data_IF_860718722720
#
_entry.id   IF_860718722720
#
_cell.length_a   1.000
_cell.length_b   1.000
_cell.length_c   1.000
_cell.angle_alpha   90.00
_cell.angle_beta   90.00
_cell.angle_gamma   90.00
#
_symmetry.space_group_name_H-M   'P 1'
#
loop_
_entity.id
_entity.type
_entity.pdbx_description
1 polymer ?
#
# COMPACT_ATOMS: atom_id res chain seq x y z
N UNK A 1 -15.48 -0.77 -21.86
CA UNK A 1 -16.30 -2.25 -20.72
C UNK A 1 -17.03 -2.75 -21.37
N UNK A 2 -16.72 -3.82 -20.93
CA UNK A 2 -17.72 -5.35 -21.48
C UNK A 2 -18.58 -5.22 -20.71
N UNK A 3 -20.15 -6.34 -20.98
CA UNK A 3 -21.42 -6.13 -20.12
C UNK A 3 -20.97 -6.97 -19.10
N UNK A 4 -21.38 -7.07 -18.21
CA UNK A 4 -21.34 -7.70 -17.02
C UNK A 4 -22.66 -8.28 -15.71
N UNK A 5 -22.71 -8.43 -15.12
CA UNK A 5 -24.04 -8.72 -13.75
C UNK A 5 -23.56 -8.16 -13.06
N UNK A 6 -24.63 -7.91 -11.99
CA UNK A 6 -24.66 -6.88 -10.56
C UNK A 6 -25.33 -7.36 -9.48
N UNK A 7 -24.73 -7.84 -8.41
CA UNK A 7 -24.95 -8.73 -7.08
C UNK A 7 -25.00 -7.70 -6.22
N UNK A 8 -25.97 -7.43 -5.18
CA UNK A 8 -25.73 -6.45 -3.57
C UNK A 8 -26.01 -8.01 -2.44
N UNK A 9 -25.07 -8.63 -2.26
CA UNK A 9 -25.19 -9.68 -1.11
C UNK A 9 -25.37 -9.16 0.17
N UNK A 10 -26.72 -9.72 0.59
CA UNK A 10 -26.72 -9.11 2.37
C UNK A 10 -25.82 -9.47 3.28
N UNK A 11 -24.54 -10.11 3.11
CA UNK A 11 -23.77 -10.64 4.46
C UNK A 11 -22.34 -10.95 3.58
N UNK A 12 -21.38 -11.10 4.92
CA UNK A 12 -19.99 -11.90 3.80
C UNK A 12 -20.78 -13.05 3.27
N UNK A 13 -20.89 -14.04 3.95
CA UNK A 13 -21.09 -15.38 3.47
C UNK A 13 -21.82 -15.19 2.07
N UNK A 14 -22.95 -14.74 2.06
CA UNK A 14 -23.34 -14.30 0.27
C UNK A 14 -22.21 -13.56 -0.54
N UNK A 15 -21.88 -12.86 0.16
CA UNK A 15 -21.01 -12.15 -0.83
C UNK A 15 -19.72 -13.33 -1.13
N UNK A 16 -19.14 -14.08 -0.25
CA UNK A 16 -18.06 -15.21 -0.53
C UNK A 16 -18.77 -16.25 -1.59
N UNK A 17 -20.00 -16.63 -1.16
CA UNK A 17 -20.40 -17.98 -2.12
C UNK A 17 -20.65 -16.98 -3.72
N UNK A 18 -21.09 -15.93 -3.95
CA UNK A 18 -21.31 -14.90 -5.16
C UNK A 18 -19.82 -15.02 -6.11
N UNK A 19 -18.57 -14.56 -5.25
CA UNK A 19 -17.77 -14.37 -6.03
C UNK A 19 -16.86 -15.45 -6.16
N UNK A 20 -18.14 -16.81 -6.16
CA UNK A 20 -16.97 -18.01 -6.30
C UNK A 20 -17.56 -18.76 -7.60
N UNK A 21 -18.38 -17.47 -8.51
CA UNK A 21 -18.67 -17.47 -9.76
C UNK A 21 -17.03 -17.25 -10.76
N UNK A 22 -17.16 -18.34 -11.41
CA UNK A 22 -15.90 -17.20 -12.57
C UNK A 22 -15.43 -16.14 -13.14
N UNK A 23 -14.49 -15.09 -12.44
CA UNK A 23 -15.02 -13.78 -13.85
C UNK A 23 -15.70 -12.88 -12.85
N UNK A 24 -16.46 -13.77 -11.40
CA UNK A 24 -17.10 -12.30 -10.58
C UNK A 24 -15.54 -12.19 -10.07
N UNK A 25 -15.56 -10.46 -9.39
CA UNK A 25 -15.00 -9.36 -8.48
C UNK A 25 -15.49 -8.92 -7.55
N UNK A 26 -15.11 -8.75 -6.07
CA UNK A 26 -15.69 -7.83 -5.39
C UNK A 26 -15.33 -6.00 -5.85
N UNK A 27 -16.36 -5.43 -5.44
CA UNK A 27 -16.78 -4.04 -5.99
C UNK A 27 -16.89 -3.17 -4.56
N UNK A 28 -15.57 -2.96 -4.00
CA UNK A 28 -15.88 -1.22 -3.05
C UNK A 28 -16.04 -0.13 -3.70
N UNK A 29 -15.19 0.68 -3.01
CA UNK A 29 -15.26 2.25 -3.89
C UNK A 29 -15.40 2.60 -5.67
N UNK A 30 -14.68 1.59 -6.10
CA UNK A 30 -14.81 1.21 -7.29
C UNK A 30 -13.20 2.62 -8.34
N UNK A 31 -12.92 3.03 -7.45
CA UNK A 31 -11.73 4.30 -8.07
C UNK A 31 -10.84 3.36 -8.58
N UNK A 32 -10.65 2.36 -8.58
CA UNK A 32 -9.43 1.13 -9.16
C UNK A 32 -10.18 -0.11 -9.88
N UNK A 33 -10.89 -0.53 -9.96
CA UNK A 33 -11.33 -1.88 -10.70
C UNK A 33 -12.47 -1.12 -11.69
N UNK A 34 -12.90 0.01 -11.65
CA UNK A 34 -14.19 0.60 -12.68
C UNK A 34 -13.16 1.35 -13.75
N UNK A 35 -11.57 1.77 -13.19
CA UNK A 35 -11.20 2.51 -14.35
C UNK A 35 -10.36 1.42 -15.38
N UNK A 36 -9.58 0.18 -14.09
CA UNK A 36 -9.39 -1.24 -14.86
C UNK A 36 -10.28 -1.19 -15.89
N UNK A 37 -11.55 -1.75 -15.92
CA UNK A 37 -12.59 -2.24 -16.66
C UNK A 37 -12.74 -0.94 -18.02
N UNK A 38 -12.50 0.12 -17.67
CA UNK A 38 -13.04 1.49 -18.65
C UNK A 38 -11.93 1.69 -19.73
N UNK A 39 -10.50 0.96 -18.83
CA UNK A 39 -9.47 0.56 -19.94
C UNK A 39 -9.09 -0.64 -20.43
N UNK A 40 -9.82 -1.61 -20.52
CA UNK A 40 -10.26 -2.77 -20.89
C UNK A 40 -8.77 -3.63 -20.26
N UNK A 41 -8.51 -3.30 -19.14
CA UNK A 41 -7.46 -4.16 -18.37
C UNK A 41 -7.79 -5.43 -17.63
N UNK A 42 -9.36 -4.90 -16.75
CA UNK A 42 -10.00 -6.04 -16.32
C UNK A 42 -11.31 -6.00 -16.81
N UNK A 43 -11.88 -6.80 -16.78
CA UNK A 43 -12.72 -7.44 -17.62
C UNK A 43 -13.69 -8.50 -17.10
N UNK A 44 -14.33 -8.36 -15.74
CA UNK A 44 -15.35 -9.05 -14.76
C UNK A 44 -16.54 -9.47 -15.75
N UNK A 45 -16.91 -10.87 -15.53
CA UNK A 45 -17.74 -10.94 -15.85
C UNK A 45 -19.34 -10.26 -14.86
N UNK A 46 -19.08 -10.83 -13.38
CA UNK A 46 -20.07 -9.96 -12.71
C UNK A 46 -18.89 -9.69 -11.47
N UNK A 47 -19.71 -8.18 -10.98
CA UNK A 47 -19.84 -7.73 -9.68
C UNK A 47 -20.47 -7.54 -8.46
N UNK A 48 -19.54 -8.20 -7.84
CA UNK A 48 -20.09 -8.29 -5.95
C UNK A 48 -20.11 -7.32 -5.11
N UNK A 49 -20.61 -6.71 -4.92
CA UNK A 49 -20.86 -5.05 -4.32
C UNK A 49 -21.12 -5.18 -2.97
N UNK A 50 -19.73 -5.06 -2.11
CA UNK A 50 -19.01 -5.33 -0.66
C UNK A 50 -19.19 -3.75 0.06
N UNK A 51 -19.81 -2.58 -0.65
CA UNK A 51 -20.09 -1.53 -0.36
C UNK A 51 -21.38 -1.62 1.18
N UNK A 52 -22.39 -2.64 1.26
CA UNK A 52 -23.56 -2.68 2.25
C UNK A 52 -23.06 -4.32 3.55
N UNK A 53 -22.07 -4.47 3.65
CA UNK A 53 -21.83 -5.33 4.31
C UNK A 53 -21.47 -4.72 5.86
N UNK A 54 -21.63 -3.66 5.92
CA UNK A 54 -21.80 -3.19 7.65
C UNK A 54 -20.32 -3.13 8.14
N UNK A 55 -19.14 -3.20 6.92
CA UNK A 55 -17.43 -3.39 7.46
C UNK A 55 -17.33 -1.76 7.89
N UNK A 56 -17.93 -1.15 8.49
CA UNK A 56 -17.53 0.41 8.41
C UNK A 56 -16.67 0.73 9.74
N UNK A 57 -16.90 0.00 10.49
CA UNK A 57 -16.05 0.45 12.23
C UNK A 57 -15.18 0.72 12.11
N UNK A 58 -14.26 1.84 12.77
CA UNK A 58 -13.42 1.70 13.56
C UNK A 58 -13.29 2.36 15.06
N UNK A 59 -12.69 1.00 15.53
CA UNK A 59 -12.94 0.36 17.21
C UNK A 59 -11.37 0.50 17.66
N UNK A 60 -11.44 0.68 19.14
CA UNK A 60 -10.41 0.49 19.84
C UNK A 60 -10.28 0.00 20.64
N UNK A 61 -9.77 -1.39 20.82
CA UNK A 61 -9.93 -2.09 22.61
C UNK A 61 -8.73 -1.51 23.25
N UNK A 62 -9.36 -1.88 24.82
CA UNK A 62 -8.36 -1.40 25.97
C UNK A 62 -7.14 -1.73 25.96
N UNK A 63 -6.64 -2.73 25.19
CA UNK A 63 -5.12 -3.13 25.06
C UNK A 63 -4.66 -1.86 23.92
N UNK A 64 -5.22 -1.19 23.44
CA UNK A 64 -4.36 -0.42 22.41
C UNK A 64 -4.96 -0.95 20.60
N UNK A 65 -5.26 -1.59 20.67
CA UNK A 65 -5.42 -2.71 19.47
C UNK A 65 -6.56 -1.80 18.69
N UNK A 66 -6.50 -1.42 17.43
CA UNK A 66 -7.30 -0.61 16.72
C UNK A 66 -7.59 -1.12 15.52
N UNK A 67 -9.22 -2.00 15.04
CA UNK A 67 -9.46 -2.39 13.83
C UNK A 67 -9.84 -1.07 13.30
N UNK A 68 -9.93 -1.55 11.53
CA UNK A 68 -10.30 -0.55 11.16
C UNK A 68 -11.29 -1.46 9.97
N UNK A 69 -12.24 -1.35 9.47
CA UNK A 69 -13.94 -2.06 8.85
C UNK A 69 -12.61 -2.06 7.26
N UNK A 70 -13.14 -3.10 6.36
CA UNK A 70 -12.43 -3.02 5.03
C UNK A 70 -13.30 -2.37 4.24
N UNK A 71 -14.32 -1.79 4.82
CA UNK A 71 -15.39 -0.82 3.97
C UNK A 71 -15.78 0.51 4.49
N UNK A 72 -14.46 1.17 5.37
CA UNK A 72 -14.27 2.73 5.71
C UNK A 72 -13.76 3.79 4.92
N UNK A 73 -14.10 3.97 4.14
CA UNK A 73 -13.69 5.48 3.61
C UNK A 73 -12.68 6.00 3.10
N UNK A 74 -11.47 6.14 2.78
CA UNK A 74 -10.01 6.83 2.91
C UNK A 74 -10.22 8.21 3.15
N UNK A 75 -11.30 9.04 3.47
CA UNK A 75 -12.08 10.39 4.00
C UNK A 75 -11.67 9.92 5.47
N UNK A 76 -13.13 9.45 5.94
CA UNK A 76 -13.52 9.31 7.33
C UNK A 76 -11.98 8.77 7.49
N UNK A 77 -11.70 7.90 7.18
CA UNK A 77 -10.39 6.72 8.37
C UNK A 77 -9.70 8.39 8.52
N UNK A 78 -9.49 8.53 7.44
CA UNK A 78 -8.21 9.84 7.40
C UNK A 78 -8.24 11.07 8.38
N UNK A 79 -9.53 10.60 8.67
CA UNK A 79 -10.18 12.02 9.69
C UNK A 79 -10.59 11.64 11.31
N UNK A 80 -10.89 10.18 11.01
CA UNK A 80 -11.24 9.57 12.36
C UNK A 80 -10.63 10.08 13.57
N UNK A 81 -11.27 10.39 14.76
CA UNK A 81 -10.27 10.95 15.69
C UNK A 81 -9.25 9.94 16.25
N UNK A 82 -9.32 8.27 16.28
CA UNK A 82 -8.75 7.58 17.20
C UNK A 82 -7.13 7.33 16.50
N UNK A 83 -7.75 7.66 14.76
CA UNK A 83 -6.72 7.37 13.53
C UNK A 83 -5.47 8.84 13.70
N UNK A 84 -6.00 9.95 13.48
CA UNK A 84 -5.24 11.07 13.82
C UNK A 84 -4.29 11.30 15.46
N UNK A 85 -5.23 10.93 16.41
CA UNK A 85 -4.54 10.97 17.42
C UNK A 85 -3.31 9.86 18.03
N UNK A 86 -3.94 8.62 17.39
CA UNK A 86 -2.79 7.48 17.53
C UNK A 86 -1.89 7.20 16.68
N UNK A 87 -2.47 7.17 15.11
CA UNK A 87 -1.76 6.63 13.85
C UNK A 87 -2.09 7.66 13.03
N UNK A 88 -1.28 9.11 13.60
CA UNK A 88 -1.14 10.46 12.66
C UNK A 88 -0.56 9.88 11.27
N UNK A 89 0.54 8.85 10.89
CA UNK A 89 0.97 8.17 10.31
C UNK A 89 0.49 8.06 9.21
N UNK A 90 -0.68 7.30 9.60
CA UNK A 90 -1.94 6.76 8.40
C UNK A 90 -2.68 7.67 7.70
N UNK A 91 -3.02 8.64 8.78
CA UNK A 91 -3.56 9.91 8.57
C UNK A 91 -3.05 10.74 7.21
N UNK A 92 -1.83 11.14 7.60
CA UNK A 92 -0.73 11.90 6.57
C UNK A 92 -0.64 11.26 5.19
N UNK A 93 -0.59 9.47 5.32
CA UNK A 93 -0.45 9.03 3.62
C UNK A 93 -1.45 8.79 3.26
N UNK A 94 -3.37 8.98 3.90
CA UNK A 94 -4.16 8.62 3.15
C UNK A 94 -4.23 10.20 2.36
N UNK A 95 -4.41 11.05 3.41
CA UNK A 95 -4.32 12.40 3.01
C UNK A 95 -2.97 12.79 1.51
N UNK A 96 -1.98 12.48 1.43
CA UNK A 96 -1.13 12.78 0.86
C UNK A 96 -1.55 11.68 -0.64
N UNK A 97 -2.70 10.67 -0.61
CA UNK A 97 -3.26 9.83 -1.73
C UNK A 97 -4.34 10.38 -2.47
N UNK A 98 -4.41 10.75 -3.66
CA UNK A 98 -5.59 10.60 -4.80
C UNK A 98 -5.91 12.33 -4.98
N UNK A 99 -7.29 12.65 -4.68
CA UNK A 99 -7.86 13.65 -4.19
C UNK A 99 -8.89 12.99 -3.50
N UNK A 100 -9.45 14.59 -3.49
CA UNK A 100 -10.59 14.21 -2.07
C UNK A 100 -11.90 13.24 -2.36
N UNK A 101 -11.95 13.68 -3.91
CA UNK A 101 -13.34 13.11 -4.05
C UNK A 101 -12.94 11.40 -4.38
N UNK A 102 -12.21 11.18 -4.82
CA UNK A 102 -11.60 9.94 -5.07
C UNK A 102 -11.29 8.91 -3.54
N UNK A 103 -10.83 9.48 -2.43
CA UNK A 103 -11.06 9.40 -1.32
C UNK A 103 -12.28 9.04 -0.78
N UNK A 104 -13.51 9.88 -0.88
CA UNK A 104 -14.52 9.57 -0.40
C UNK A 104 -15.47 8.47 -1.00
N UNK A 105 -14.97 7.56 -1.94
CA UNK A 105 -15.37 7.08 -2.52
C UNK A 105 -14.72 5.61 -2.05
N UNK A 106 -13.12 5.53 -2.10
CA UNK A 106 -12.16 4.29 -2.19
C UNK A 106 -12.11 3.70 -0.47
N UNK A 107 -12.60 2.69 -0.46
CA UNK A 107 -12.36 2.20 1.00
C UNK A 107 -11.06 1.92 0.82
N UNK A 108 -11.03 1.18 2.54
CA UNK A 108 -9.90 0.49 2.95
C UNK A 108 -9.58 -0.58 2.21
N UNK A 109 -10.04 -1.26 2.15
CA UNK A 109 -9.98 -3.08 1.07
C UNK A 109 -9.58 -2.64 -0.30
N UNK A 110 -10.36 -1.69 -0.31
CA UNK A 110 -9.93 -1.48 -2.33
C UNK A 110 -8.98 -0.43 -2.50
N UNK A 111 -8.25 0.39 -1.49
CA UNK A 111 -6.94 0.74 -1.56
C UNK A 111 -5.55 -0.19 -0.97
N UNK A 112 -5.67 -1.39 -0.05
CA UNK A 112 -4.75 -2.29 0.01
C UNK A 112 -4.38 -3.16 -1.76
N UNK A 113 -6.05 -3.77 -2.03
CA UNK A 113 -5.83 -3.94 -3.53
C UNK A 113 -6.04 -3.34 -4.65
N UNK A 114 -5.48 -1.80 -5.04
CA UNK A 114 -5.50 -0.93 -5.72
C UNK A 114 -3.91 -1.63 -6.51
N UNK A 115 -4.11 -1.89 -8.23
CA UNK A 115 -3.30 -2.23 -8.56
C UNK A 115 -2.28 -1.20 -9.26
N UNK A 116 -0.92 -1.69 -9.86
CA UNK A 116 0.20 -0.48 -10.29
C UNK A 116 -0.32 0.08 -11.27
N UNK A 117 -0.06 1.30 -11.41
CA UNK A 117 -0.41 2.42 -12.49
C UNK A 117 1.10 2.53 -14.08
N UNK A 118 1.60 1.36 -14.21
CA UNK A 118 2.66 1.08 -14.79
C UNK A 118 2.25 1.52 -16.17
N UNK A 119 2.47 2.52 -17.27
CA UNK A 119 2.18 2.62 -18.47
C UNK A 119 1.34 1.16 -19.40
N UNK A 120 2.98 0.37 -18.92
CA UNK A 120 2.55 -1.00 -20.34
C UNK A 120 1.51 -1.77 -19.27
N UNK A 121 1.19 -1.70 -18.82
CA UNK A 121 0.03 -2.39 -17.61
C UNK A 121 -1.46 -1.80 -18.28
N UNK A 122 -1.72 -0.26 -17.70
CA UNK A 122 -2.72 0.60 -17.93
C UNK A 122 -2.68 0.66 -19.55
N UNK A 123 -2.14 0.89 -20.41
CA UNK A 123 -2.17 0.54 -21.51
C UNK A 123 -2.75 -0.76 -22.72
N UNK A 124 -3.42 -1.27 -22.86
CA UNK A 124 -3.63 -2.71 -23.84
C UNK A 124 -3.09 -2.69 -24.70
N UNK A 125 -2.45 -1.37 -25.54
CA UNK A 125 -1.91 -1.75 -26.92
C UNK A 125 -0.55 -1.93 -26.85
N UNK A 126 0.20 -1.96 -25.68
CA UNK A 126 1.61 -2.86 -25.38
C UNK A 126 0.97 -4.47 -24.99
N UNK A 127 1.50 -5.03 -25.93
CA UNK A 127 0.82 -6.74 -25.71
C UNK A 127 1.91 -7.30 -24.54
N UNK A 128 3.47 -6.84 -24.33
CA UNK A 128 4.07 -7.37 -23.41
C UNK A 128 3.92 -7.06 -22.62
N UNK A 129 2.97 -8.02 -21.62
CA UNK A 129 2.84 -7.60 -19.77
C UNK A 129 2.03 -8.53 -19.04
N UNK A 130 3.45 -9.05 -18.63
CA UNK A 130 3.66 -10.46 -17.67
C UNK A 130 2.35 -10.29 -16.96
N UNK A 131 1.63 -8.75 -16.25
CA UNK A 131 0.69 -8.96 -15.21
C UNK A 131 -0.71 -8.83 -15.80
N UNK A 132 -0.73 -9.04 -17.24
CA UNK A 132 -1.91 -8.68 -17.82
C UNK A 132 -2.27 -10.86 -18.36
N UNK A 133 -1.12 -10.48 -19.44
CA UNK A 133 -0.67 -11.88 -19.82
C UNK A 133 0.33 -12.56 -19.63
N UNK A 134 0.16 -13.42 -18.94
CA UNK A 134 1.29 -13.95 -17.95
C UNK A 134 2.29 -14.97 -19.36
N UNK A 135 3.32 -14.61 -19.85
CA UNK A 135 4.34 -15.16 -20.29
C UNK A 135 4.70 -14.32 -21.49
N UNK A 136 4.15 -13.47 -21.63
CA UNK A 136 3.97 -12.19 -22.83
C UNK A 136 5.46 -11.01 -23.00
N UNK A 137 6.04 -11.21 -21.73
CA UNK A 137 7.31 -10.11 -21.18
C UNK A 137 7.12 -8.78 -20.57
N UNK A 138 7.64 -8.08 -20.38
CA UNK A 138 7.25 -7.11 -19.79
C UNK A 138 8.65 -5.62 -20.78
N UNK A 139 6.73 -4.97 -21.27
CA UNK A 139 7.67 -3.89 -22.13
C UNK A 139 8.25 -2.92 -21.37
N UNK A 140 8.30 -2.50 -20.00
CA UNK A 140 8.33 -1.42 -19.01
C UNK A 140 9.85 -1.87 -19.07
N UNK A 141 10.66 -2.46 -19.31
CA UNK A 141 12.46 -3.19 -18.59
C UNK A 141 12.84 -2.30 -19.64
N UNK A 142 13.07 -2.50 -21.01
CA UNK A 142 13.35 -2.00 -22.18
C UNK A 142 12.63 -0.42 -22.57
N UNK A 143 11.79 -0.03 -22.48
CA UNK A 143 10.88 0.96 -21.91
C UNK A 143 10.79 1.92 -21.31
N UNK A 144 10.20 2.72 -21.23
CA UNK A 144 10.31 4.51 -20.45
C UNK A 144 10.15 4.13 -18.97
N UNK A 145 11.08 3.80 -18.52
CA UNK A 145 10.96 3.25 -17.01
C UNK A 145 11.06 4.22 -15.58
N UNK A 146 10.70 5.39 -15.76
CA UNK A 146 11.71 6.94 -14.70
C UNK A 146 10.55 6.28 -13.23
N UNK A 147 9.25 6.00 -13.81
CA UNK A 147 8.31 5.80 -12.24
C UNK A 147 8.81 3.84 -12.11
N UNK A 148 9.18 3.50 -12.05
CA UNK A 148 9.60 2.00 -11.91
C UNK A 148 10.47 1.16 -10.44
N UNK A 149 10.31 0.68 -10.07
CA UNK A 149 10.98 -0.15 -9.61
C UNK A 149 12.16 0.04 -9.57
N UNK A 150 13.27 0.09 -8.47
CA UNK A 150 14.62 -0.03 -7.99
C UNK A 150 14.72 -0.88 -7.19
N UNK A 151 14.20 -1.56 -6.41
CA UNK A 151 13.86 -2.69 -5.66
C UNK A 151 13.07 -3.90 -5.57
N UNK A 152 13.37 -5.34 -5.29
CA UNK A 152 12.52 -6.18 -5.50
C UNK A 152 11.55 -7.06 -7.04
N UNK A 153 12.39 -6.28 -7.78
CA UNK A 153 11.76 -5.79 -9.17
C UNK A 153 12.39 -7.47 -9.80
N UNK A 154 11.83 -7.93 -10.45
CA UNK A 154 12.35 -9.53 -11.49
C UNK A 154 12.32 -9.25 -12.82
N UNK A 155 12.73 -10.08 -13.41
CA UNK A 155 12.95 -9.83 -15.49
C UNK A 155 11.89 -10.32 -15.57
N UNK A 156 10.46 -10.44 -15.19
CA UNK A 156 9.32 -10.47 -15.37
C UNK A 156 8.40 -9.49 -15.33
N UNK A 157 9.00 -8.60 -14.11
CA UNK A 157 8.12 -7.21 -14.17
C UNK A 157 8.80 -5.83 -12.96
N UNK A 158 8.73 -4.99 -13.24
CA UNK A 158 9.57 -4.09 -12.49
C UNK A 158 8.34 -2.85 -12.43
N UNK A 159 7.12 -3.14 -11.85
CA UNK A 159 5.94 -2.10 -11.76
C UNK A 159 6.27 -1.90 -9.86
N UNK A 160 5.42 -0.78 -9.97
CA UNK A 160 5.62 -0.33 -8.12
C UNK A 160 4.02 -0.51 -7.45
N UNK A 161 4.12 -1.01 -6.27
CA UNK A 161 3.10 -0.51 -5.57
C UNK A 161 2.21 1.09 -5.48
N UNK A 162 1.29 1.48 -6.07
CA UNK A 162 0.98 2.64 -5.88
C UNK A 162 0.59 3.75 -4.91
N UNK A 163 0.17 2.61 -3.88
CA UNK A 163 -0.65 3.02 -2.72
C UNK A 163 0.05 3.51 -1.25
N UNK A 164 -0.31 4.76 -1.22
CA UNK A 164 0.63 5.64 -0.13
C UNK A 164 0.07 4.72 1.73
N UNK A 165 -1.16 4.35 1.22
CA UNK A 165 -1.58 3.58 2.84
C UNK A 165 -1.14 2.42 3.11
N UNK A 166 -0.97 1.64 1.64
CA UNK A 166 -0.35 0.90 2.61
C UNK A 166 1.58 0.70 2.68
N UNK A 167 1.89 2.00 2.40
CA UNK A 167 3.62 2.49 3.12
C UNK A 167 3.35 2.37 4.75
N UNK A 168 2.27 3.25 4.79
CA UNK A 168 2.12 3.15 6.05
C UNK A 168 1.96 2.20 7.05
N UNK A 169 1.11 1.57 6.40
CA UNK A 169 0.55 0.08 7.36
C UNK A 169 1.70 -1.22 7.27
N UNK A 170 2.43 -1.23 6.29
CA UNK A 170 3.92 -1.93 6.64
C UNK A 170 4.14 -1.16 7.36
N UNK A 171 4.87 -0.18 7.44
CA UNK A 171 5.49 0.78 8.80
C UNK A 171 4.90 0.71 9.96
N UNK A 172 3.59 -0.06 10.26
CA UNK A 172 2.91 0.38 11.26
C UNK A 172 3.13 -1.09 11.65
N UNK A 173 2.97 -1.97 11.27
CA UNK A 173 2.94 -3.22 11.38
C UNK A 173 1.67 -4.23 11.42
N UNK A 174 0.76 -3.19 10.71
CA UNK A 174 -0.54 -4.04 10.47
C UNK A 174 -1.23 -5.44 10.27
N UNK A 175 -1.75 -5.70 10.47
CA UNK A 175 -2.76 -7.09 10.35
C UNK A 175 -3.71 -7.03 9.15
N UNK A 176 -4.30 -8.24 8.22
CA UNK A 176 -5.50 -8.24 7.45
C UNK A 176 -6.21 -9.25 7.66
N UNK A 177 -7.10 -9.00 8.19
CA UNK A 177 -8.52 -10.01 8.46
C UNK A 177 -9.45 -10.31 6.99
N UNK A 178 -9.04 -11.40 6.88
CA UNK A 178 -10.06 -12.39 5.91
C UNK A 178 -10.82 -13.24 6.11
N UNK A 179 -11.85 -13.72 5.16
CA UNK A 179 -13.03 -14.26 5.30
C UNK A 179 -12.60 -15.10 4.06
N UNK A 180 -13.05 -16.54 3.94
CA UNK A 180 -13.52 -16.86 2.63
C UNK A 180 -13.90 -18.53 2.95
N UNK A 181 -13.96 -19.39 1.77
CA UNK A 181 -14.65 -20.58 1.89
C UNK A 181 -14.04 -21.36 2.56
N UNK A 182 -12.74 -21.07 2.83
CA UNK A 182 -11.90 -22.01 3.86
C UNK A 182 -12.20 -21.63 5.59
N UNK A 183 -13.03 -20.33 5.75
CA UNK A 183 -13.16 -19.59 7.31
C UNK A 183 -11.88 -18.25 6.99
N UNK A 184 -12.36 -18.01 8.82
CA UNK A 184 -11.22 -16.81 8.70
C UNK A 184 -9.92 -17.03 9.05
N UNK A 185 -9.31 -15.86 8.79
CA UNK A 185 -7.70 -15.88 9.04
C UNK A 185 -7.33 -14.61 8.78
N UNK A 186 -5.66 -14.19 9.27
CA UNK A 186 -5.28 -13.05 9.73
C UNK A 186 -4.05 -13.60 8.48
N UNK A 187 -3.48 -12.07 7.73
CA UNK A 187 -2.41 -12.03 7.20
C UNK A 187 -1.54 -10.93 7.67
N UNK A 188 -0.31 -11.08 8.02
CA UNK A 188 0.48 -10.15 8.18
C UNK A 188 0.87 -9.37 6.92
N UNK A 189 1.03 -7.91 7.26
CA UNK A 189 0.54 -7.03 6.34
C UNK A 189 2.36 -7.31 5.56
N UNK A 190 3.33 -7.56 5.96
CA UNK A 190 4.45 -7.77 5.33
C UNK A 190 4.91 -9.21 4.11
N UNK A 191 3.54 -9.92 4.62
CA UNK A 191 3.04 -11.03 3.91
C UNK A 191 2.05 -11.01 2.78
N UNK A 192 1.61 -9.74 2.57
CA UNK A 192 0.37 -9.52 1.78
C UNK A 192 0.35 -9.47 0.70
N UNK A 193 1.50 -8.08 0.45
CA UNK A 193 1.74 -8.12 -1.09
C UNK A 193 2.95 -8.68 -1.34
N UNK A 194 3.17 -9.17 -3.01
CA UNK A 194 3.95 -10.29 -3.65
C UNK A 194 5.16 -9.65 -3.83
N UNK A 195 6.29 -10.04 -4.02
CA UNK A 195 7.25 -9.71 -5.26
C UNK A 195 7.10 -10.28 -6.28
N UNK A 196 7.13 -9.86 -7.94
CA UNK A 196 7.07 -10.03 -9.06
C UNK A 196 7.44 -11.63 -8.99
N UNK A 197 8.77 -11.70 -8.83
CA UNK A 197 9.22 -13.30 -8.78
C UNK A 197 9.17 -13.45 -10.69
N UNK A 198 8.62 -15.01 -10.62
CA UNK A 198 8.46 -15.25 -11.96
C UNK A 198 6.58 -15.29 -12.23
N UNK A 199 5.40 -15.21 -11.44
CA UNK A 199 4.20 -14.90 -11.43
C UNK A 199 3.85 -13.31 -11.16
N UNK A 200 4.04 -12.29 -12.30
CA UNK A 200 3.72 -11.09 -11.41
C UNK A 200 2.14 -10.39 -11.45
N UNK A 201 1.70 -11.23 -12.01
CA UNK A 201 0.07 -11.54 -12.12
C UNK A 201 -0.82 -11.67 -10.78
N UNK A 202 0.31 -12.49 -9.85
CA UNK A 202 -0.22 -12.98 -8.53
C UNK A 202 0.37 -11.56 -7.51
N UNK A 203 -0.65 -10.91 -7.30
CA UNK A 203 0.25 -9.85 -6.41
C UNK A 203 -0.41 -10.07 -4.92
N UNK A 204 -1.16 -10.63 -3.67
CA UNK A 204 -1.37 -10.93 -2.92
C UNK A 204 -1.53 -12.27 -2.93
N UNK A 205 -1.14 -12.34 -1.16
CA UNK A 205 -1.58 -13.54 -0.67
C UNK A 205 -2.75 -14.07 -0.56
N UNK A 206 -4.01 -13.53 -1.03
CA UNK A 206 -5.15 -13.42 -1.08
C UNK A 206 -5.85 -14.97 -1.76
N UNK A 207 -5.86 -16.07 -1.22
CA UNK A 207 -6.78 -17.19 -1.79
C UNK A 207 -8.20 -16.69 -2.42
N UNK A 208 -8.19 -17.41 -3.44
CA UNK A 208 -9.64 -17.46 -4.57
C UNK A 208 -10.78 -17.47 -3.23
N UNK A 209 -11.96 -16.24 -3.51
CA UNK A 209 -13.11 -16.00 -2.51
C UNK A 209 -12.76 -15.37 -1.67
N UNK A 210 -11.26 -15.17 -0.90
CA UNK A 210 -11.18 -14.69 0.24
C UNK A 210 -12.01 -12.86 0.15
N UNK A 211 -12.55 -12.21 1.11
CA UNK A 211 -13.25 -11.24 1.34
C UNK A 211 -12.14 -10.50 2.28
N UNK A 212 -11.73 -9.44 2.45
CA UNK A 212 -10.63 -8.65 3.32
C UNK A 212 -12.04 -7.94 4.43
N UNK A 213 -11.93 -8.36 5.46
CA UNK A 213 -12.98 -7.77 6.47
C UNK A 213 -12.71 -6.69 7.37
N UNK A 214 -11.16 -6.79 7.68
CA UNK A 214 -10.73 -5.63 8.60
C UNK A 214 -8.85 -5.69 8.03
N UNK A 215 -8.64 -4.28 8.69
CA UNK A 215 -7.33 -4.34 8.72
C UNK A 215 -7.10 -3.81 10.45
N UNK A 216 -6.22 -4.56 11.08
CA UNK A 216 -6.13 -4.41 12.81
C UNK A 216 -4.76 -3.81 12.87
N UNK A 217 -4.26 -2.47 13.44
CA UNK A 217 -3.43 -2.02 13.94
C UNK A 217 -2.47 -2.22 15.23
N UNK A 218 -0.92 -2.71 15.45
CA UNK A 218 -1.44 -2.89 17.11
C UNK A 218 -1.37 -1.74 17.83
N UNK A 219 -0.88 -1.90 19.16
CA UNK A 219 -1.14 -0.33 20.04
C UNK A 219 0.01 0.68 19.62
N UNK A 220 -0.10 1.61 19.42
CA UNK A 220 0.49 2.82 18.76
C UNK A 220 1.39 3.06 19.78
N UNK A 221 2.92 2.94 19.24
CA UNK A 221 4.03 3.72 19.22
C UNK A 221 4.56 5.04 18.85
N UNK A 222 4.05 4.92 17.60
CA UNK A 222 4.67 6.50 16.87
C UNK A 222 3.65 7.55 16.84
N UNK A 223 2.70 7.45 18.09
CA UNK A 223 1.92 8.24 17.82
C UNK A 223 2.44 9.97 17.93
N UNK A 224 3.40 10.31 18.53
CA UNK A 224 4.40 11.36 18.52
C UNK A 224 5.08 12.06 17.91
N UNK A 225 6.07 11.02 17.47
CA UNK A 225 6.78 11.25 16.13
C UNK A 225 6.60 10.22 15.55
N UNK A 226 6.24 10.67 14.23
CA UNK A 226 5.95 9.78 12.87
C UNK A 226 5.68 11.10 11.87
N UNK A 227 6.16 10.58 10.87
CA UNK A 227 5.92 11.06 9.32
C UNK A 227 5.57 10.80 8.13
N UNK A 228 4.99 11.16 7.12
CA UNK A 228 4.54 10.52 6.25
C UNK A 228 5.49 11.83 4.68
N UNK A 229 6.45 11.52 4.58
CA UNK A 229 6.89 11.81 3.53
C UNK A 229 6.43 11.41 1.22
N UNK A 230 5.61 12.36 0.70
CA UNK A 230 5.62 11.68 -0.34
C UNK A 230 6.17 12.84 -1.43
N UNK A 231 7.42 12.45 -1.94
CA UNK A 231 7.79 12.82 -3.16
C UNK A 231 7.55 12.65 -4.84
N UNK A 232 6.68 13.74 -5.20
CA UNK A 232 6.01 13.41 -6.54
C UNK A 232 6.29 14.71 -7.66
N UNK A 233 6.00 14.81 -9.16
CA UNK A 233 5.96 15.63 -9.94
C UNK A 233 4.84 17.10 -9.68
N UNK A 234 4.09 16.90 -9.17
CA UNK A 234 3.00 17.88 -9.15
C UNK A 234 2.55 17.72 -7.32
N UNK A 235 1.39 18.69 -7.31
CA UNK A 235 1.28 19.05 -5.45
C UNK A 235 -0.02 17.93 -5.30
N UNK A 236 -0.80 17.93 -6.09
CA UNK A 236 -2.04 16.68 -6.17
C UNK A 236 -2.22 15.86 -7.43
N UNK A 237 -2.77 15.04 -7.24
CA UNK A 237 -3.51 13.71 -7.94
C UNK A 237 -1.81 13.15 -8.58
N UNK A 238 -1.29 13.31 -8.07
CA UNK A 238 0.08 12.10 -8.17
C UNK A 238 0.25 10.92 -7.63
N UNK A 239 0.71 9.80 -8.44
CA UNK A 239 1.72 8.54 -7.27
C UNK A 239 3.05 9.57 -6.77
N UNK A 240 3.44 8.59 -6.24
CA UNK A 240 4.87 8.96 -5.68
C UNK A 240 6.03 8.22 -6.37
N UNK A 241 6.83 9.13 -6.79
CA UNK A 241 7.97 8.55 -6.99
C UNK A 241 8.97 8.14 -5.94
N UNK A 242 9.06 8.53 -4.82
CA UNK A 242 9.35 7.61 -3.34
C UNK A 242 8.58 8.55 -2.48
N UNK A 243 7.61 7.60 -1.80
CA UNK A 243 7.22 8.01 -0.48
C UNK A 243 8.03 7.32 1.06
N UNK A 244 7.77 7.94 2.10
CA UNK A 244 8.17 7.18 3.24
C UNK A 244 7.59 7.74 4.54
N UNK A 245 7.05 6.25 5.08
CA UNK A 245 6.56 6.31 6.01
C UNK A 245 7.51 6.24 7.22
N UNK A 246 7.99 7.34 8.17
CA UNK A 246 8.77 7.06 9.13
C UNK A 246 8.15 7.68 11.03
N UNK A 247 8.29 5.96 11.40
CA UNK A 247 7.98 6.51 13.00
C UNK A 247 8.96 5.96 13.89
N UNK A 248 9.28 6.64 15.25
CA UNK A 248 9.96 6.65 15.77
C UNK A 248 9.50 6.55 17.01
N UNK A 249 10.27 5.91 18.23
CA UNK A 249 9.41 5.81 19.62
C UNK A 249 10.70 6.25 20.42
N UNK A 250 10.86 7.36 20.89
CA UNK A 250 11.95 7.79 21.15
C UNK A 250 11.88 8.11 23.07
N UNK A 251 13.01 7.26 24.11
CA UNK A 251 13.28 7.39 25.17
C UNK A 251 14.16 8.53 25.16
N UNK A 252 13.73 9.42 25.62
CA UNK A 252 15.10 10.97 26.01
C UNK A 252 15.61 10.91 24.35
N UNK A 253 16.76 10.56 24.23
CA UNK A 253 17.42 11.15 23.24
C UNK A 253 18.23 9.90 22.39
N UNK A 254 17.48 8.69 23.47
CA UNK A 254 17.43 7.45 22.22
C UNK A 254 16.62 7.19 21.62
N UNK A 255 16.12 6.10 20.24
CA UNK A 255 15.85 5.46 19.63
C UNK A 255 15.45 4.60 20.13
N UNK A 256 14.28 4.15 20.86
CA UNK A 256 14.01 2.40 21.66
C UNK A 256 13.57 1.82 20.26
N UNK A 257 12.31 2.16 19.24
CA UNK A 257 11.78 1.51 18.17
C UNK A 257 11.59 1.74 17.12
N UNK A 258 11.82 1.82 16.00
CA UNK A 258 11.84 2.62 14.71
C UNK A 258 10.76 1.27 13.62
N UNK A 259 10.00 2.40 12.48
CA UNK A 259 8.99 1.57 11.74
C UNK A 259 9.16 2.68 10.53
N UNK A 260 9.68 1.72 9.85
CA UNK A 260 10.54 2.56 8.28
C UNK A 260 10.31 1.51 7.33
N UNK A 261 9.73 2.46 6.43
CA UNK A 261 8.79 1.83 5.01
C UNK A 261 9.04 2.34 3.75
N UNK A 262 8.71 2.35 2.40
CA UNK A 262 9.25 2.74 1.01
C UNK A 262 7.62 2.77 0.01
N UNK A 263 7.32 4.16 -0.39
CA UNK A 263 6.58 3.45 -1.16
C UNK A 263 7.29 4.11 -2.91
N UNK A 264 6.41 3.54 -3.92
CA UNK A 264 7.05 4.00 -5.23
C UNK A 264 8.50 3.19 -5.71
N UNK A 265 9.34 2.46 -4.87
CA UNK A 265 10.62 1.96 -5.16
C UNK A 265 10.25 0.32 -5.49
N UNK A 266 9.42 -0.29 -4.95
CA UNK A 266 8.91 -1.69 -5.02
C UNK A 266 7.29 -2.46 -5.55
N UNK A 267 7.13 -3.37 -5.96
CA UNK A 267 6.24 -4.07 -6.32
C UNK A 267 5.10 -4.27 -4.96
N UNK A 268 5.55 -4.45 -3.73
CA UNK A 268 5.41 -3.94 -2.62
C UNK A 268 5.89 -2.67 -1.88
N UNK A 269 4.96 -2.62 -0.58
CA UNK A 269 5.57 -1.31 0.58
C UNK A 269 6.81 -2.20 0.69
N UNK A 270 8.06 -1.26 0.78
CA UNK A 270 9.22 -1.65 0.80
C UNK A 270 9.37 -1.36 2.30
N UNK A 271 9.85 -2.71 3.13
CA UNK A 271 10.05 -2.33 4.90
C UNK A 271 11.17 -2.73 4.90
N UNK A 272 12.15 -2.39 5.12
CA UNK A 272 13.83 -2.45 5.48
C UNK A 272 14.06 -2.78 6.92
N UNK A 273 13.75 -3.79 7.62
CA UNK A 273 14.58 -3.89 9.22
C UNK A 273 15.68 -3.94 9.21
N UNK A 274 16.80 -4.03 8.68
CA UNK A 274 17.79 -3.50 8.69
C UNK A 274 18.08 -2.37 8.79
N UNK A 275 17.32 -1.64 8.35
CA UNK A 275 17.45 -0.23 8.73
C UNK A 275 16.76 0.14 9.73
N UNK A 276 15.85 -0.48 10.57
CA UNK A 276 15.07 -0.06 11.78
C UNK A 276 15.55 -0.58 12.97
N UNK A 277 16.48 -1.93 12.71
CA UNK A 277 17.42 -2.36 13.68
C UNK A 277 18.62 -1.15 13.61
N UNK A 278 19.30 -0.43 12.46
CA UNK A 278 20.53 0.24 12.75
C UNK A 278 19.70 1.52 13.71
N UNK A 279 18.75 2.02 13.77
CA UNK A 279 18.32 2.71 14.40
C UNK A 279 18.16 3.10 15.94
N UNK A 280 18.18 1.57 16.39
CA UNK A 280 17.44 1.27 17.58
C UNK A 280 18.73 1.78 18.58
N UNK A 281 18.72 2.12 19.60
CA UNK A 281 19.56 2.50 20.01
C UNK A 281 20.77 3.87 20.05
N UNK A 282 20.15 4.30 19.01
CA UNK A 282 20.79 5.16 18.28
C UNK A 282 20.44 6.59 18.65
N UNK A 283 21.59 7.76 18.54
CA UNK A 283 20.62 8.87 19.02
C UNK A 283 19.71 9.55 17.59
N UNK A 284 18.77 10.25 17.81
CA UNK A 284 18.51 10.65 16.23
C UNK A 284 18.77 11.75 15.79
N UNK A 285 19.85 11.44 15.23
CA UNK A 285 20.70 12.54 14.34
C UNK A 285 21.32 12.26 12.51
N UNK A 286 21.25 13.53 12.01
CA UNK A 286 21.85 12.91 10.77
C UNK A 286 22.42 11.69 10.14
N UNK A 287 23.45 11.38 11.03
CA UNK A 287 24.61 10.33 10.55
C UNK A 287 23.56 9.33 10.71
N UNK A 288 23.18 8.76 12.13
CA UNK A 288 21.99 7.68 12.31
C UNK A 288 21.22 7.28 10.71
N UNK A 289 20.58 8.61 10.42
CA UNK A 289 19.26 8.41 9.37
C UNK A 289 20.32 8.09 8.43
N UNK A 290 21.49 8.58 7.73
CA UNK A 290 21.98 8.43 6.50
C UNK A 290 22.21 6.96 6.11
N UNK A 291 23.03 6.25 7.46
CA UNK A 291 23.32 4.91 7.52
C UNK A 291 21.73 4.17 7.23
N UNK A 292 20.68 4.67 8.59
CA UNK A 292 19.95 3.69 8.00
C UNK A 292 19.48 3.33 6.51
N UNK A 293 19.50 4.66 5.72
CA UNK A 293 18.93 5.15 4.41
C UNK A 293 19.82 4.33 3.20
N UNK A 294 21.13 4.09 3.56
CA UNK A 294 22.37 3.11 2.92
C UNK A 294 21.68 1.84 3.60
N UNK A 295 21.64 1.41 4.12
CA UNK A 295 20.37 0.14 4.12
C UNK A 295 19.49 -0.58 3.90
N UNK A 296 18.93 0.55 3.54
CA UNK A 296 17.29 0.52 3.02
C UNK A 296 17.10 0.57 1.98
N UNK A 297 18.23 0.87 0.97
CA UNK A 297 18.14 1.03 0.12
C UNK A 297 19.27 -0.06 -0.89
N UNK A 298 20.21 -0.73 0.15
CA UNK A 298 21.04 -1.87 -0.25
C UNK A 298 20.41 -2.97 -1.25
N UNK A 299 21.43 -3.08 -2.68
CA UNK A 299 20.87 -4.03 -3.21
C UNK A 299 19.80 -3.53 -4.41
N UNK A 300 19.37 -2.19 -4.42
CA UNK A 300 18.66 -1.31 -5.29
C UNK A 300 19.23 -1.43 -6.58
N UNK A 301 18.66 -1.91 -7.85
CA UNK A 301 18.96 -2.28 -9.16
C UNK A 301 18.16 -1.35 -9.98
N UNK A 302 18.56 0.06 -10.64
CA UNK A 302 18.44 1.06 -11.28
C UNK A 302 17.94 0.62 -12.61
N UNK A 303 17.03 1.11 -13.60
CA UNK A 303 17.13 0.85 -15.35
C UNK A 303 17.23 2.24 -15.47
N UNK A 304 17.71 2.39 -16.71
CA UNK A 304 18.12 3.45 -17.49
C UNK A 304 17.56 4.83 -17.25
N UNK A 305 15.75 4.85 -17.08
CA UNK A 305 15.26 6.27 -16.59
C UNK A 305 14.95 6.30 -15.08
N UNK A 306 15.65 5.55 -14.19
CA UNK A 306 14.98 5.93 -12.78
C UNK A 306 16.01 5.40 -11.34
N UNK A 307 17.83 5.76 -12.28
CA UNK A 307 18.55 5.35 -11.39
C UNK A 307 18.16 6.87 -10.58
N UNK A 308 17.79 7.74 -11.21
CA UNK A 308 17.85 9.32 -9.92
C UNK A 308 17.02 8.77 -8.08
N UNK A 309 16.19 7.62 -8.47
CA UNK A 309 15.64 7.34 -7.70
C UNK A 309 15.71 7.05 -6.45
N UNK A 310 17.38 6.24 -6.13
CA UNK A 310 18.35 5.84 -5.53
C UNK A 310 18.71 7.01 -4.44
N UNK A 311 19.32 7.96 -4.59
CA UNK A 311 19.70 8.73 -4.15
C UNK A 311 18.51 10.01 -3.63
N UNK A 312 17.48 10.22 -4.36
CA UNK A 312 15.96 10.86 -4.15
C UNK A 312 15.55 9.89 -2.65
N UNK A 313 15.16 8.75 -2.54
CA UNK A 313 15.10 7.65 -1.20
C UNK A 313 15.85 8.23 -0.13
N UNK A 314 17.31 8.14 -0.78
CA UNK A 314 17.99 8.34 0.76
C UNK A 314 17.95 9.37 1.12
N UNK A 315 17.50 10.72 0.16
CA UNK A 315 17.21 12.00 0.84
C UNK A 315 16.01 11.90 1.84
N UNK A 316 15.15 11.51 0.73
CA UNK A 316 13.61 11.38 1.39
C UNK A 316 13.68 10.34 2.96
N UNK A 317 14.35 9.44 2.98
CA UNK A 317 14.61 9.13 4.40
C UNK A 317 15.06 9.49 5.65
N UNK A 318 16.24 10.14 5.09
CA UNK A 318 16.98 10.97 6.31
C UNK A 318 15.87 12.13 6.30
N UNK A 319 15.10 12.71 5.44
CA UNK A 319 14.29 13.79 6.10
C UNK A 319 12.85 13.45 6.38
N UNK A 320 12.19 12.74 5.72
CA UNK A 320 11.46 11.53 6.80
C UNK A 320 11.40 11.91 8.31
N UNK A 321 12.40 10.69 8.98
CA UNK A 321 13.33 10.10 9.99
C UNK A 321 13.30 11.68 10.90
N UNK A 322 13.92 12.64 10.04
CA UNK A 322 14.59 14.10 10.90
C UNK A 322 13.00 14.89 11.51
N UNK A 323 12.19 14.80 10.50
CA UNK A 323 10.78 15.43 10.89
C UNK A 323 10.14 14.63 11.75
N UNK A 324 9.98 13.00 12.06
CA UNK A 324 9.85 12.20 12.36
C UNK A 324 10.46 12.54 13.92
N UNK A 325 11.55 12.93 14.15
CA UNK A 325 12.26 12.79 15.76
C UNK A 325 11.89 14.24 15.85
N UNK A 326 11.74 15.79 15.50
CA UNK A 326 10.62 16.48 15.80
C UNK A 326 9.88 16.55 16.20
N UNK A 327 8.81 15.34 16.39
CA UNK A 327 7.58 14.84 16.80
C UNK A 327 6.54 15.80 15.79
N UNK A 328 5.21 15.02 15.59
CA UNK A 328 4.12 15.64 14.90
C UNK A 328 3.81 16.94 15.01
N UNK A 329 4.34 17.94 14.38
CA UNK A 329 3.70 19.40 14.90
C UNK A 329 2.26 19.31 14.70
N UNK A 330 0.74 19.48 15.25
CA UNK A 330 -0.50 19.51 15.46
C UNK A 330 -0.89 20.37 14.06
#
# INVERSE_FOLDING_TARGET
>A
MNPFSYQRPANPNAAIHAVSVHGAKFLGGGTNLVDLMRSGVENPTTLIDVNHLHLTEVTRAANGVTTLGASVRNTDLANHEIIRTHYPLLSQALLSGATTQLRNMATTAGNLLQRTRCYYFMDTAFPACNKRNPGSGCAAIEGFNRIHAILGASESCIATNPSDMNVALAALNATIHVEGPGGKRTIAFQDFHLLPGSTPHIETSLRPGELITAVELPPAKFAKNSWYLKVRDRQSYAFALVSVAAGLELEGNTIKSAGLALGGVALKPWRSLDAEKSLIGATPNTEAFKKAADLALAGAKPREHNAFKIELAKQSIVRALTLAAKGAQA
#
